data_IF_765873331989
#
_entry.id   IF_765873331989
#
_cell.length_a   1.000
_cell.length_b   1.000
_cell.length_c   1.000
_cell.angle_alpha   90.00
_cell.angle_beta   90.00
_cell.angle_gamma   90.00
#
_symmetry.space_group_name_H-M   'P 1'
#
loop_
_entity.id
_entity.type
_entity.pdbx_description
1 polymer ?
#
# COMPACT_ATOMS: atom_id res chain seq x y z
N UNK A 1 -4.21 81.58 4.57
CA UNK A 1 -4.79 80.90 3.51
C UNK A 1 -4.28 79.63 3.41
N UNK A 2 -4.51 78.77 3.44
CA UNK A 2 -4.62 76.79 3.52
C UNK A 2 -2.81 76.19 3.94
N UNK A 3 -3.01 75.57 5.54
CA UNK A 3 -2.13 74.32 5.58
C UNK A 3 -2.72 73.50 5.34
N UNK A 4 -2.05 72.51 4.45
CA UNK A 4 -3.05 71.29 4.26
C UNK A 4 -2.33 70.33 4.64
N UNK A 5 -2.87 69.68 5.90
CA UNK A 5 -2.72 68.58 6.57
C UNK A 5 -2.81 67.30 5.98
N UNK A 6 -1.84 66.50 5.85
CA UNK A 6 -1.93 65.03 4.99
C UNK A 6 -2.22 64.02 6.29
N UNK A 7 -3.58 63.57 5.95
CA UNK A 7 -3.98 62.40 6.76
C UNK A 7 -3.61 61.10 6.04
N UNK A 8 -2.57 60.32 7.05
CA UNK A 8 -2.33 58.91 6.25
C UNK A 8 -2.70 58.04 6.99
N UNK A 9 -4.19 57.30 6.61
CA UNK A 9 -4.72 56.62 6.83
C UNK A 9 -4.16 55.56 7.20
N UNK A 10 -3.59 54.94 8.28
CA UNK A 10 -2.79 53.23 8.17
C UNK A 10 -3.96 52.58 8.32
N UNK A 11 -4.00 51.21 6.84
CA UNK A 11 -5.07 50.22 6.74
C UNK A 11 -4.19 49.19 7.56
N UNK A 12 -5.36 49.08 8.59
CA UNK A 12 -4.68 47.51 9.83
C UNK A 12 -5.18 46.55 9.00
N UNK A 13 -4.51 45.83 8.28
CA UNK A 13 -4.79 44.14 7.70
C UNK A 13 -4.65 43.32 8.92
N UNK A 14 -6.02 43.26 9.65
CA UNK A 14 -6.19 42.13 10.15
C UNK A 14 -5.93 40.65 9.52
N UNK A 15 -4.73 40.31 9.22
CA UNK A 15 -4.67 38.95 8.88
C UNK A 15 -5.44 37.58 9.65
N UNK A 16 -6.57 37.44 9.07
CA UNK A 16 -7.20 36.29 9.53
C UNK A 16 -6.08 35.18 8.96
N UNK A 17 -5.60 34.27 10.08
CA UNK A 17 -5.03 32.90 9.73
C UNK A 17 -6.00 31.82 9.95
N UNK A 18 -6.58 31.37 9.07
CA UNK A 18 -7.62 30.85 8.51
C UNK A 18 -6.50 29.36 8.44
N UNK A 19 -5.99 28.59 9.53
CA UNK A 19 -5.53 27.78 8.90
C UNK A 19 -6.30 26.68 8.06
N UNK A 20 -5.36 26.42 7.12
CA UNK A 20 -5.86 25.36 6.00
C UNK A 20 -5.43 24.25 6.86
N UNK A 21 -6.61 23.42 7.02
CA UNK A 21 -6.25 21.82 7.06
C UNK A 21 -5.28 21.15 6.38
N UNK A 22 -4.09 20.80 6.61
CA UNK A 22 -2.82 20.13 5.91
C UNK A 22 -3.87 18.78 5.19
N UNK A 23 -3.43 18.31 3.88
CA UNK A 23 -4.46 17.16 3.51
C UNK A 23 -3.29 16.24 4.09
N UNK A 24 -4.31 15.86 5.36
CA UNK A 24 -3.45 14.34 5.59
C UNK A 24 -3.16 13.36 4.98
N UNK A 25 -1.63 12.86 4.98
CA UNK A 25 -1.62 11.38 4.49
C UNK A 25 -2.33 10.48 4.49
N UNK A 26 -3.81 9.92 4.05
CA UNK A 26 -4.42 9.00 4.21
C UNK A 26 -3.56 7.17 5.14
N UNK A 27 -3.33 7.70 6.18
CA UNK A 27 -3.17 6.41 6.97
C UNK A 27 -3.46 5.12 6.48
N UNK A 28 -2.60 3.88 6.08
CA UNK A 28 -3.26 2.90 6.05
C UNK A 28 -3.31 1.58 6.96
N UNK A 29 -3.67 0.65 6.86
CA UNK A 29 -4.10 -0.44 8.13
C UNK A 29 -3.41 -1.51 7.21
N UNK A 30 -2.68 -2.45 8.57
CA UNK A 30 -2.22 -3.66 8.30
C UNK A 30 -3.01 -4.84 9.24
N UNK A 31 -2.93 -5.60 9.05
CA UNK A 31 -3.64 -6.97 10.15
C UNK A 31 -2.60 -8.02 10.29
N UNK A 32 -2.13 -8.85 11.31
CA UNK A 32 -1.30 -9.71 11.62
C UNK A 32 -1.16 -10.45 12.77
N UNK A 33 -1.50 -11.73 12.43
CA UNK A 33 -1.84 -12.88 13.74
C UNK A 33 -0.56 -13.70 13.85
N UNK A 34 -0.21 -13.49 14.95
CA UNK A 34 1.50 -13.85 15.09
C UNK A 34 1.44 -14.67 16.32
N UNK A 35 0.75 -15.35 17.05
CA UNK A 35 0.33 -15.50 18.27
C UNK A 35 -0.25 -14.73 19.25
N UNK A 36 -0.08 -14.90 20.62
CA UNK A 36 -0.23 -14.15 21.46
C UNK A 36 -0.38 -12.66 21.07
N UNK A 37 -1.17 -11.78 21.14
CA UNK A 37 -0.91 -10.23 20.22
C UNK A 37 -0.44 -8.82 21.28
N UNK A 38 0.02 -9.60 22.49
CA UNK A 38 0.84 -8.97 23.44
C UNK A 38 2.49 -8.86 23.37
N UNK A 39 2.91 -9.94 22.76
CA UNK A 39 3.99 -9.79 21.69
C UNK A 39 4.29 -9.49 20.75
N UNK A 40 3.28 -9.20 20.29
CA UNK A 40 2.99 -8.87 18.41
C UNK A 40 2.87 -6.99 18.55
N UNK A 41 2.10 -6.36 19.42
CA UNK A 41 2.17 -4.70 19.91
C UNK A 41 3.41 -4.36 19.61
N UNK A 42 4.57 -4.35 20.56
CA UNK A 42 5.45 -3.83 20.83
C UNK A 42 6.73 -3.58 19.45
N UNK A 43 6.74 -4.65 18.59
CA UNK A 43 7.75 -4.52 17.48
C UNK A 43 7.57 -3.95 16.53
N UNK A 44 6.00 -3.60 16.37
CA UNK A 44 5.56 -2.74 15.33
C UNK A 44 5.45 -0.87 15.98
N UNK A 45 5.11 -1.15 17.58
CA UNK A 45 4.73 0.10 18.09
C UNK A 45 6.26 1.13 18.04
N UNK A 46 7.67 0.28 17.84
CA UNK A 46 8.60 1.23 17.83
C UNK A 46 8.76 1.37 16.94
N UNK A 47 8.43 1.49 15.80
CA UNK A 47 8.93 1.85 14.57
C UNK A 47 8.43 3.20 13.65
N UNK A 48 9.27 4.05 13.47
CA UNK A 48 8.44 5.58 12.81
C UNK A 48 8.19 5.15 12.04
N UNK A 49 6.86 6.34 11.99
CA UNK A 49 5.96 6.03 10.91
C UNK A 49 4.58 4.94 10.94
N UNK A 50 4.52 4.08 12.24
CA UNK A 50 3.55 3.55 12.76
C UNK A 50 2.88 4.57 13.87
N UNK A 51 1.31 4.51 13.66
CA UNK A 51 0.83 5.75 13.70
C UNK A 51 -0.06 4.94 15.36
N UNK A 52 -0.64 3.96 15.24
CA UNK A 52 -1.22 2.98 16.26
C UNK A 52 -0.98 1.58 15.59
N UNK A 53 -1.14 0.68 17.04
CA UNK A 53 -1.31 -1.03 16.77
C UNK A 53 -2.37 -0.90 18.15
N UNK A 54 -3.27 -1.81 18.04
CA UNK A 54 -4.02 -2.23 18.53
C UNK A 54 -4.43 -3.95 18.68
N UNK A 55 -4.43 -4.57 19.82
CA UNK A 55 -5.09 -5.84 19.82
C UNK A 55 -6.36 -5.70 19.42
N UNK A 56 -6.56 -7.49 18.76
CA UNK A 56 -7.57 -7.92 18.30
C UNK A 56 -7.93 -8.80 17.73
N UNK A 57 -9.38 -9.81 17.41
CA UNK A 57 -9.76 -10.72 17.01
C UNK A 57 -10.21 -10.64 15.28
N UNK A 58 -9.76 -11.44 14.54
CA UNK A 58 -10.18 -11.87 13.48
C UNK A 58 -9.83 -12.81 12.53
N UNK A 59 -10.76 -13.18 11.26
CA UNK A 59 -10.78 -14.32 10.17
C UNK A 59 -11.46 -15.87 10.68
N UNK A 60 -12.31 -15.23 11.84
CA UNK A 60 -13.13 -16.08 12.38
C UNK A 60 -14.45 -15.70 12.02
N UNK A 61 -15.64 -16.47 12.96
CA UNK A 61 -17.05 -16.43 11.94
C UNK A 61 -17.99 -16.13 13.64
N UNK A 62 -17.56 -15.94 14.44
CA UNK A 62 -18.50 -15.27 15.74
C UNK A 62 -18.43 -13.81 15.30
N UNK A 63 -19.42 -13.34 15.44
CA UNK A 63 -19.78 -12.25 15.76
C UNK A 63 -19.45 -11.42 16.81
N UNK A 64 -18.41 -10.13 17.04
CA UNK A 64 -18.18 -9.89 18.27
C UNK A 64 -17.71 -10.14 19.38
N UNK A 65 -16.63 -11.05 19.31
CA UNK A 65 -16.48 -12.56 19.95
C UNK A 65 -15.34 -11.65 21.45
N UNK A 66 -15.93 -12.65 22.15
CA UNK A 66 -15.03 -12.54 23.48
C UNK A 66 -13.70 -12.90 23.73
N UNK A 67 -12.88 -12.64 24.76
CA UNK A 67 -11.72 -13.26 24.77
C UNK A 67 -11.92 -14.64 25.29
N UNK A 68 -12.71 -15.11 26.07
CA UNK A 68 -12.95 -15.98 26.06
C UNK A 68 -13.52 -17.25 25.48
N UNK A 69 -14.49 -16.70 24.03
CA UNK A 69 -14.27 -17.57 23.26
C UNK A 69 -13.22 -17.89 22.38
N UNK A 70 -12.25 -16.67 21.94
CA UNK A 70 -11.22 -16.88 21.26
C UNK A 70 -9.86 -17.62 21.91
N UNK A 71 -9.46 -17.55 23.18
CA UNK A 71 -8.73 -18.19 24.07
C UNK A 71 -8.93 -19.76 24.02
N UNK A 72 -10.70 -19.87 24.15
CA UNK A 72 -11.17 -21.84 24.19
C UNK A 72 -11.20 -21.83 22.64
N UNK A 73 -10.59 -21.19 21.82
CA UNK A 73 -10.38 -21.08 20.14
C UNK A 73 -11.80 -21.85 19.68
N UNK A 74 -12.96 -21.60 20.07
CA UNK A 74 -14.55 -21.93 19.62
C UNK A 74 -14.95 -20.54 18.52
N UNK A 75 -14.53 -19.64 18.54
CA UNK A 75 -14.83 -18.57 18.06
C UNK A 75 -14.49 -18.81 16.42
N UNK A 76 -13.06 -19.68 16.34
CA UNK A 76 -12.38 -19.56 14.88
C UNK A 76 -11.64 -18.43 14.51
N UNK A 77 -11.17 -17.24 15.20
CA UNK A 77 -10.57 -16.16 15.31
C UNK A 77 -9.26 -16.20 15.49
N UNK A 78 -8.46 -15.47 15.27
CA UNK A 78 -7.10 -15.49 15.62
C UNK A 78 -6.80 -14.07 16.25
N UNK A 79 -5.99 -14.35 17.28
CA UNK A 79 -5.58 -13.26 17.89
C UNK A 79 -4.87 -12.57 17.25
N UNK A 80 -4.92 -11.29 16.63
CA UNK A 80 -4.05 -9.97 15.92
C UNK A 80 -3.87 -9.01 15.99
N UNK A 81 -2.96 -8.21 15.36
CA UNK A 81 -3.08 -6.71 15.56
C UNK A 81 -3.32 -6.01 14.24
N UNK A 82 -3.80 -5.07 14.62
CA UNK A 82 -4.38 -3.87 13.63
C UNK A 82 -3.36 -3.28 13.66
N UNK A 83 -2.55 -2.65 12.50
CA UNK A 83 -1.44 -1.56 12.75
C UNK A 83 -1.85 -0.74 11.34
N UNK A 84 -2.46 0.61 11.84
CA UNK A 84 -2.64 1.37 11.22
C UNK A 84 -0.89 2.50 10.72
N UNK A 85 -0.64 3.25 9.97
CA UNK A 85 0.69 3.16 9.43
C UNK A 85 0.49 4.59 8.34
N UNK A 86 1.67 5.33 8.91
CA UNK A 86 2.04 6.60 7.15
C UNK A 86 2.81 5.76 6.36
N UNK A 87 1.98 5.65 5.05
CA UNK A 87 2.58 4.63 3.88
C UNK A 87 4.08 5.71 3.31
N UNK A 88 4.39 7.34 4.08
CA UNK A 88 4.98 7.78 3.20
C UNK A 88 6.40 7.75 4.55
N UNK A 89 6.06 7.26 5.43
CA UNK A 89 7.12 7.19 6.49
C UNK A 89 7.35 5.71 6.31
N UNK A 90 6.63 4.39 6.59
CA UNK A 90 7.21 3.28 6.46
C UNK A 90 6.07 2.52 5.44
N UNK A 91 7.06 1.23 4.94
CA UNK A 91 6.50 0.80 3.56
C UNK A 91 5.73 -0.62 4.29
N UNK A 92 4.72 -0.98 3.90
CA UNK A 92 4.12 -2.70 4.05
C UNK A 92 5.07 -3.50 3.96
N UNK A 93 6.21 -3.94 3.17
CA UNK A 93 7.44 -4.35 2.95
C UNK A 93 8.37 -4.63 4.17
N UNK A 94 8.67 -3.43 5.17
CA UNK A 94 9.24 -3.47 6.46
C UNK A 94 7.93 -3.84 7.51
N UNK A 95 7.12 -3.69 7.64
CA UNK A 95 5.76 -4.10 8.32
C UNK A 95 5.83 -5.80 8.36
N UNK A 96 5.72 -6.53 6.87
CA UNK A 96 5.91 -8.05 6.93
C UNK A 96 7.45 -8.17 7.06
N UNK A 97 8.71 -7.10 7.05
CA UNK A 97 9.67 -8.23 7.96
C UNK A 97 9.67 -8.44 9.23
N UNK A 98 9.08 -7.14 10.14
CA UNK A 98 8.53 -7.29 11.16
C UNK A 98 8.15 -8.24 11.86
N UNK A 99 6.98 -8.35 11.28
CA UNK A 99 6.18 -9.64 11.06
C UNK A 99 6.63 -10.86 11.49
N UNK A 100 7.61 -11.35 10.00
CA UNK A 100 8.15 -12.69 10.21
C UNK A 100 9.88 -12.84 11.03
N UNK A 101 9.88 -11.95 11.44
CA UNK A 101 11.08 -12.05 12.57
C UNK A 101 10.31 -11.84 13.76
N UNK A 102 9.18 -12.00 14.19
CA UNK A 102 8.26 -12.12 15.33
C UNK A 102 8.14 -13.43 15.59
N UNK A 103 7.70 -14.77 14.55
CA UNK A 103 6.87 -15.36 14.36
C UNK A 103 8.04 -16.89 13.68
N UNK A 104 7.67 -18.02 14.23
CA UNK A 104 8.12 -18.99 13.77
C UNK A 104 7.00 -19.51 12.61
N UNK A 105 7.39 -18.84 11.37
CA UNK A 105 6.68 -19.07 10.15
C UNK A 105 6.29 -20.50 9.74
N UNK A 106 6.88 -21.42 10.25
CA UNK A 106 7.15 -23.19 10.08
C UNK A 106 5.87 -23.81 11.38
N UNK A 107 5.46 -22.93 11.68
CA UNK A 107 4.66 -24.03 12.90
C UNK A 107 3.60 -23.76 12.70
N UNK A 108 2.40 -24.64 12.40
CA UNK A 108 1.16 -24.87 11.82
C UNK A 108 0.36 -25.11 13.48
N UNK A 109 0.42 -25.11 14.55
CA UNK A 109 -0.33 -25.60 15.45
C UNK A 109 0.00 -24.16 16.64
N UNK A 110 0.58 -22.95 16.39
CA UNK A 110 0.50 -22.17 17.30
C UNK A 110 2.10 -21.32 17.45
N UNK A 111 1.96 -20.57 18.49
CA UNK A 111 3.51 -19.95 18.04
C UNK A 111 3.91 -20.08 19.32
N UNK A 112 4.86 -20.62 19.57
CA UNK A 112 5.78 -21.00 20.86
C UNK A 112 5.75 -21.81 21.96
N UNK A 113 4.89 -21.56 23.12
CA UNK A 113 3.93 -21.94 24.37
C UNK A 113 2.47 -21.89 24.26
N UNK A 114 2.06 -20.93 23.25
CA UNK A 114 1.11 -20.52 23.04
C UNK A 114 0.53 -21.52 21.77
N UNK A 115 -0.22 -22.45 22.27
CA UNK A 115 -0.87 -23.45 20.66
C UNK A 115 -2.33 -23.54 20.97
N UNK A 116 -3.34 -23.91 19.58
CA UNK A 116 -4.27 -23.42 19.37
C UNK A 116 -4.20 -22.76 18.41
N UNK A 117 -5.54 -22.86 17.54
CA UNK A 117 -5.50 -22.33 16.32
C UNK A 117 -5.92 -20.42 16.27
N UNK A 118 -6.05 -20.24 17.47
CA UNK A 118 -6.31 -18.71 17.76
C UNK A 118 -4.71 -17.99 17.98
N UNK A 119 -4.26 -19.45 17.95
CA UNK A 119 -2.37 -19.05 17.88
C UNK A 119 -1.27 -18.79 16.41
N UNK A 120 -2.77 -19.24 15.57
CA UNK A 120 -1.89 -19.52 14.15
C UNK A 120 -1.20 -18.27 13.52
N UNK A 121 -0.38 -18.34 12.71
CA UNK A 121 -0.21 -17.14 11.91
C UNK A 121 -0.52 -16.69 10.80
N UNK A 122 -1.20 -15.39 10.54
CA UNK A 122 -1.50 -15.22 9.33
C UNK A 122 -1.44 -13.86 9.11
N UNK A 123 -1.50 -13.31 7.91
CA UNK A 123 -1.72 -11.88 7.39
C UNK A 123 -2.46 -12.04 6.39
N UNK A 124 -3.66 -11.12 6.89
CA UNK A 124 -4.90 -10.98 6.22
C UNK A 124 -4.63 -9.23 5.85
N UNK A 125 -4.81 -9.89 4.37
CA UNK A 125 -4.71 -8.07 3.09
C UNK A 125 -5.72 -7.80 3.05
N UNK A 126 -5.83 -6.30 2.58
CA UNK A 126 -6.69 -5.35 2.77
C UNK A 126 -7.03 -5.08 1.37
N UNK A 127 -5.64 -5.18 0.48
CA UNK A 127 -5.93 -5.06 -1.22
C UNK A 127 -4.94 -6.08 -1.76
N UNK A 128 -5.25 -6.15 -2.99
CA UNK A 128 -4.43 -6.82 -4.31
C UNK A 128 -2.61 -6.49 -3.41
N UNK A 129 -2.31 -5.47 -3.48
CA UNK A 129 -0.66 -4.99 -3.02
C UNK A 129 -0.15 -5.30 -2.24
N UNK A 130 -1.53 -5.93 -0.82
CA UNK A 130 -0.91 -6.02 0.32
C UNK A 130 -0.87 -7.78 0.33
N UNK A 131 -2.11 -8.52 -0.27
CA UNK A 131 -1.79 -9.73 -0.94
C UNK A 131 -0.15 -10.26 -1.67
N UNK A 132 -0.10 -9.34 -2.96
CA UNK A 132 1.03 -9.32 -3.65
C UNK A 132 2.52 -9.38 -2.97
N UNK A 133 2.68 -7.99 -1.91
CA UNK A 133 3.63 -8.25 -1.10
C UNK A 133 3.71 -9.05 -0.41
N UNK A 134 2.88 -9.61 0.44
CA UNK A 134 2.86 -10.79 1.74
C UNK A 134 3.40 -12.23 0.70
N UNK A 135 2.46 -12.38 -0.36
CA UNK A 135 2.79 -13.62 -1.06
C UNK A 135 4.54 -13.34 -1.29
N UNK A 136 4.84 -12.56 -1.90
CA UNK A 136 6.13 -12.39 -2.55
C UNK A 136 7.36 -12.35 -1.36
N UNK A 137 7.24 -11.54 -0.02
CA UNK A 137 7.61 -12.01 1.10
C UNK A 137 7.61 -13.09 1.97
N UNK A 138 6.53 -14.09 1.57
CA UNK A 138 6.91 -15.45 2.44
C UNK A 138 7.24 -16.60 1.19
N UNK A 139 7.32 -16.28 -0.41
CA UNK A 139 8.08 -17.22 -0.75
C UNK A 139 9.49 -16.46 -0.54
N UNK A 140 9.81 -15.69 -0.64
CA UNK A 140 11.13 -15.07 -0.38
C UNK A 140 11.48 -15.70 0.97
N UNK A 141 11.26 -15.51 2.17
CA UNK A 141 11.39 -16.10 3.25
C UNK A 141 11.38 -18.01 2.92
N UNK A 142 10.89 -18.56 2.49
CA UNK A 142 10.78 -19.77 1.90
C UNK A 142 12.11 -19.96 0.80
N UNK A 143 12.43 -19.55 0.11
CA UNK A 143 13.20 -20.10 -0.64
C UNK A 143 14.68 -19.63 0.01
N UNK A 144 14.76 -18.79 1.12
CA UNK A 144 15.97 -18.17 1.71
C UNK A 144 17.02 -19.01 2.41
N UNK A 145 16.31 -20.75 2.64
CA UNK A 145 17.64 -21.45 3.53
C UNK A 145 17.51 -21.60 5.03
N UNK A 146 16.30 -20.18 5.25
CA UNK A 146 16.66 -19.64 6.87
C UNK A 146 15.99 -21.18 7.53
N UNK A 147 15.02 -21.36 7.03
CA UNK A 147 14.33 -22.32 7.61
C UNK A 147 14.54 -23.73 6.78
N UNK A 148 14.80 -25.15 7.32
CA UNK A 148 14.42 -26.24 7.14
C UNK A 148 13.03 -26.90 6.77
N UNK A 149 11.92 -26.10 6.89
CA UNK A 149 10.67 -26.47 7.55
C UNK A 149 9.47 -25.30 6.39
N UNK A 150 8.76 -25.99 5.56
CA UNK A 150 7.88 -24.81 4.46
C UNK A 150 7.54 -23.81 5.41
N UNK A 151 7.26 -22.61 5.00
CA UNK A 151 6.40 -21.57 5.24
C UNK A 151 4.86 -22.08 5.45
N UNK A 152 4.44 -22.21 6.62
CA UNK A 152 2.85 -22.19 6.86
C UNK A 152 2.36 -21.24 7.03
N UNK A 153 2.60 -19.81 7.34
CA UNK A 153 1.87 -18.86 7.37
C UNK A 153 0.43 -18.69 6.45
N UNK A 154 -0.43 -18.27 6.73
CA UNK A 154 -1.41 -18.16 5.96
C UNK A 154 -1.66 -16.70 5.49
N UNK A 155 -1.96 -16.34 4.40
CA UNK A 155 -2.38 -15.30 3.62
C UNK A 155 -3.89 -15.24 3.05
N UNK A 156 -4.50 -14.43 4.08
CA UNK A 156 -6.03 -14.54 3.82
C UNK A 156 -6.59 -13.01 3.33
N UNK A 157 -7.85 -12.80 2.43
CA UNK A 157 -8.18 -11.44 2.94
C UNK A 157 -8.77 -11.26 4.35
N UNK A 158 -8.48 -9.74 4.41
CA UNK A 158 -9.24 -9.38 5.80
C UNK A 158 -10.65 -9.53 5.77
N UNK A 159 -11.13 -9.89 6.62
CA UNK A 159 -12.58 -9.76 7.16
C UNK A 159 -13.10 -8.69 8.11
N UNK A 160 -13.78 -9.03 9.00
CA UNK A 160 -13.60 -8.00 10.22
C UNK A 160 -12.82 -8.30 11.06
N UNK A 161 -12.67 -6.72 11.91
CA UNK A 161 -11.38 -7.19 12.61
C UNK A 161 -12.17 -6.26 13.97
N UNK A 162 -12.68 -7.34 15.13
CA UNK A 162 -12.77 -6.99 16.84
C UNK A 162 -11.88 -6.67 17.39
N UNK A 163 -11.36 -5.54 17.93
CA UNK A 163 -10.65 -4.78 18.76
C UNK A 163 -11.02 -5.49 19.94
N UNK A 164 -10.08 -5.86 20.51
CA UNK A 164 -9.91 -6.41 22.12
C UNK A 164 -10.00 -6.01 23.04
N UNK A 165 -10.54 -5.98 24.03
CA UNK A 165 -10.85 -5.58 25.62
C UNK A 165 -9.90 -5.13 26.09
N UNK A 166 -10.41 -3.85 27.05
CA UNK A 166 -9.23 -2.52 27.07
C UNK A 166 -7.95 -3.10 27.83
N UNK A 167 -8.41 -4.16 28.66
CA UNK A 167 -7.14 -4.54 29.51
C UNK A 167 -5.71 -5.35 28.74
N UNK A 168 -6.49 -5.54 27.05
CA UNK A 168 -5.31 -6.37 26.20
C UNK A 168 -4.44 -5.42 25.76
N UNK A 169 -5.20 -4.21 25.69
CA UNK A 169 -4.59 -3.07 25.08
C UNK A 169 -3.34 -2.80 25.62
N UNK A 170 -2.39 -2.54 24.90
CA UNK A 170 -1.06 -1.95 25.45
C UNK A 170 -0.41 -2.66 26.47
N UNK A 171 -0.82 -4.07 26.59
CA UNK A 171 -0.73 -4.90 28.05
C UNK A 171 0.77 -5.17 28.40
N UNK A 172 1.75 -5.12 27.77
CA UNK A 172 3.43 -4.88 28.01
C UNK A 172 3.43 -3.40 28.64
N UNK A 173 2.88 -2.42 28.51
CA UNK A 173 3.22 -1.80 29.18
C UNK A 173 2.09 -1.75 30.14
N UNK A 174 1.72 -2.01 30.34
CA UNK A 174 0.21 -2.10 31.57
C UNK A 174 0.98 -2.62 32.79
N UNK A 175 0.92 -4.51 32.21
CA UNK A 175 1.42 -5.27 32.97
C UNK A 175 3.04 -5.79 32.83
N UNK A 176 3.79 -4.83 32.85
CA UNK A 176 5.36 -5.19 32.96
C UNK A 176 5.95 -6.32 32.99
N UNK A 177 5.90 -6.57 34.35
CA UNK A 177 6.64 -7.48 35.41
C UNK A 177 5.92 -8.80 34.59
N UNK A 178 4.63 -8.72 34.61
CA UNK A 178 4.18 -10.34 34.00
C UNK A 178 4.36 -10.16 32.51
N UNK A 179 4.38 -9.54 31.71
CA UNK A 179 4.84 -9.75 30.57
C UNK A 179 6.16 -9.66 30.27
N UNK A 180 7.40 -9.68 30.63
CA UNK A 180 8.17 -9.58 30.91
C UNK A 180 8.59 -11.21 31.15
N UNK A 181 8.07 -11.47 31.92
CA UNK A 181 8.16 -12.89 32.25
C UNK A 181 7.93 -13.92 31.63
N UNK A 182 6.28 -13.48 31.27
CA UNK A 182 5.62 -14.30 30.24
C UNK A 182 6.29 -14.00 28.62
N UNK A 183 6.83 -13.16 28.02
CA UNK A 183 7.73 -13.28 27.03
C UNK A 183 9.43 -14.07 27.03
N UNK A 184 9.68 -14.23 28.38
CA UNK A 184 10.89 -14.74 28.41
C UNK A 184 10.60 -16.32 28.79
N UNK A 185 9.45 -16.74 29.08
CA UNK A 185 9.03 -18.36 29.62
C UNK A 185 8.50 -18.88 28.44
N UNK A 186 7.93 -17.65 26.69
CA UNK A 186 6.98 -17.85 26.27
C UNK A 186 8.81 -19.01 24.67
N UNK A 187 9.35 -18.94 24.94
CA UNK A 187 10.14 -19.10 24.21
C UNK A 187 10.45 -18.15 22.87
N UNK A 188 9.57 -17.23 22.53
CA UNK A 188 9.40 -16.37 21.45
C UNK A 188 11.02 -15.24 21.43
N UNK A 189 11.20 -14.97 22.64
CA UNK A 189 12.68 -14.22 22.74
C UNK A 189 14.14 -15.02 22.36
N UNK A 190 14.32 -16.63 22.64
CA UNK A 190 15.20 -16.96 22.51
C UNK A 190 14.89 -17.02 20.76
N UNK A 191 13.69 -17.63 20.21
CA UNK A 191 13.84 -17.95 19.14
C UNK A 191 14.14 -16.48 18.07
N UNK A 192 13.65 -15.43 18.45
CA UNK A 192 14.53 -14.25 18.04
C UNK A 192 15.79 -14.14 17.79
N UNK A 193 16.49 -14.38 18.97
CA UNK A 193 17.81 -14.45 19.10
C UNK A 193 18.58 -15.33 18.45
N UNK A 194 18.28 -16.41 18.29
CA UNK A 194 18.94 -17.39 18.15
C UNK A 194 18.91 -17.73 16.11
N UNK A 195 17.46 -16.92 15.42
CA UNK A 195 16.66 -16.91 14.33
C UNK A 195 17.58 -15.58 13.74
N UNK A 196 17.97 -14.64 14.40
CA UNK A 196 18.10 -12.97 13.86
C UNK A 196 18.67 -12.20 14.12
N UNK A 197 19.53 -12.59 15.26
CA UNK A 197 20.16 -11.46 16.20
C UNK A 197 21.52 -10.90 15.15
N UNK A 198 22.20 -11.79 13.94
CA UNK A 198 23.23 -11.55 13.22
C UNK A 198 22.58 -12.08 11.54
N UNK A 199 21.49 -11.88 11.58
CA UNK A 199 20.74 -12.43 10.38
C UNK A 199 20.13 -11.54 9.68
N UNK A 200 20.46 -10.75 8.54
CA UNK A 200 19.66 -9.69 8.11
C UNK A 200 18.53 -10.51 7.17
N UNK A 201 17.18 -9.90 7.00
CA UNK A 201 16.02 -10.44 6.58
C UNK A 201 16.19 -10.64 5.15
N UNK A 202 15.79 -11.68 4.25
CA UNK A 202 16.37 -12.22 3.25
C UNK A 202 15.60 -10.80 2.18
N UNK A 203 16.97 -10.25 1.49
CA UNK A 203 16.07 -9.30 0.46
C UNK A 203 16.49 -7.75 1.00
N UNK A 204 17.08 -7.75 2.05
CA UNK A 204 17.39 -6.22 2.54
C UNK A 204 18.14 -5.67 1.94
N UNK A 205 18.61 -4.33 1.70
CA UNK A 205 19.75 -3.71 1.52
C UNK A 205 20.63 -3.54 2.12
N UNK A 206 21.74 -2.66 2.16
CA UNK A 206 22.51 -2.24 3.25
C UNK A 206 21.81 -1.46 4.31
N UNK A 207 20.58 -0.34 3.34
CA UNK A 207 19.83 0.67 4.11
C UNK A 207 18.87 -0.06 5.01
N UNK A 208 18.85 -1.16 5.15
CA UNK A 208 17.72 -1.71 6.20
C UNK A 208 16.22 -1.67 5.07
N UNK A 209 16.42 -1.54 3.98
CA UNK A 209 14.79 -1.45 3.09
C UNK A 209 14.83 -2.58 2.06
N UNK A 210 13.60 -3.15 1.75
CA UNK A 210 13.50 -4.30 1.19
C UNK A 210 13.27 -3.66 0.01
N UNK A 211 14.14 -4.73 -1.21
CA UNK A 211 13.93 -4.30 -2.35
C UNK A 211 13.12 -5.10 -2.83
N UNK A 212 11.72 -4.35 -2.52
CA UNK A 212 10.35 -4.74 -3.18
C UNK A 212 10.24 -5.25 -3.99
N UNK A 213 10.13 -6.56 -4.97
CA UNK A 213 9.81 -7.07 -6.55
C UNK A 213 9.07 -5.92 -7.17
N UNK A 214 9.58 -5.44 -8.27
CA UNK A 214 9.16 -4.60 -8.57
C UNK A 214 8.50 -3.08 -7.39
N UNK A 215 9.22 -2.79 -6.61
CA UNK A 215 8.55 -1.23 -6.26
C UNK A 215 8.63 -0.25 -6.76
N UNK A 216 7.45 0.34 -7.20
CA UNK A 216 7.52 1.68 -7.65
C UNK A 216 7.80 2.57 -7.16
N UNK A 217 9.16 3.11 -7.60
CA UNK A 217 9.57 3.87 -6.77
C UNK A 217 9.76 5.72 -7.15
N UNK A 218 9.22 6.41 -6.48
CA UNK A 218 10.08 8.15 -7.56
C UNK A 218 10.87 8.49 -7.42
N UNK A 219 12.13 8.43 -8.54
CA UNK A 219 12.80 9.08 -8.70
C UNK A 219 13.32 10.78 -7.99
N UNK A 220 14.72 11.06 -8.49
CA UNK A 220 14.73 12.19 -7.50
C UNK A 220 14.09 13.55 -8.63
N UNK A 221 13.90 14.89 -8.69
CA UNK A 221 13.93 15.76 -9.44
C UNK A 221 15.05 15.85 -10.52
N UNK A 222 15.89 15.72 -10.15
CA UNK A 222 17.58 15.87 -11.14
C UNK A 222 17.37 14.61 -11.85
N UNK A 223 17.30 13.70 -11.57
CA UNK A 223 17.23 12.24 -12.57
C UNK A 223 16.08 12.20 -13.63
N UNK A 224 14.97 12.80 -12.92
CA UNK A 224 13.38 12.72 -13.62
C UNK A 224 13.68 13.89 -15.01
N UNK A 225 14.74 15.42 -14.99
CA UNK A 225 14.72 16.32 -15.98
C UNK A 225 15.50 16.02 -16.51
N UNK A 226 16.69 14.71 -16.17
CA UNK A 226 17.52 13.68 -17.50
C UNK A 226 17.02 12.93 -18.26
N UNK A 227 15.81 11.89 -17.44
CA UNK A 227 14.93 10.90 -18.29
C UNK A 227 13.79 10.54 -19.21
N UNK A 228 13.56 12.90 -18.52
CA UNK A 228 11.95 12.62 -19.06
C UNK A 228 12.34 13.65 -20.33
N UNK A 229 11.10 14.04 -21.28
CA UNK A 229 11.56 14.97 -22.14
C UNK A 229 10.78 16.30 -21.07
N UNK A 230 10.75 17.32 -22.05
CA UNK A 230 10.33 18.37 -21.05
C UNK A 230 8.79 18.72 -21.12
N UNK A 231 8.29 18.09 -21.95
CA UNK A 231 6.59 18.25 -21.99
C UNK A 231 6.35 16.91 -20.87
N UNK A 232 6.84 15.74 -20.96
CA UNK A 232 6.70 14.77 -19.84
C UNK A 232 6.79 15.31 -18.00
N UNK A 233 7.94 15.88 -18.47
CA UNK A 233 8.15 16.55 -16.86
C UNK A 233 7.44 17.55 -16.46
N UNK A 234 7.04 18.69 -17.35
CA UNK A 234 5.73 19.83 -17.12
C UNK A 234 4.46 19.14 -16.67
N UNK A 235 4.14 17.75 -17.61
CA UNK A 235 3.12 17.25 -17.33
C UNK A 235 3.04 16.72 -15.94
N UNK A 236 4.09 15.83 -15.90
CA UNK A 236 3.76 15.21 -14.26
C UNK A 236 4.13 15.62 -13.16
N UNK A 237 5.22 16.82 -13.51
CA UNK A 237 5.64 17.20 -12.12
C UNK A 237 5.07 18.66 -12.28
N UNK A 238 4.44 19.42 -13.32
CA UNK A 238 4.35 20.79 -13.01
C UNK A 238 2.92 21.04 -13.09
N UNK A 239 1.77 19.81 -13.01
CA UNK A 239 0.64 19.38 -12.90
C UNK A 239 0.15 20.28 -14.87
N UNK A 240 0.74 20.40 -16.11
CA UNK A 240 0.91 20.59 -17.33
C UNK A 240 -0.25 19.96 -17.36
N UNK A 241 -0.53 20.26 -18.97
CA UNK A 241 -1.45 19.20 -19.87
C UNK A 241 -1.23 19.75 -21.33
N UNK A 242 -0.88 18.32 -21.52
CA UNK A 242 -0.18 17.81 -23.10
C UNK A 242 -2.09 18.83 -23.99
N UNK A 243 -1.43 19.15 -25.55
CA UNK A 243 -2.32 19.68 -26.04
C UNK A 243 -3.22 18.10 -27.06
N UNK A 244 -4.63 18.75 -26.67
CA UNK A 244 -5.34 17.46 -27.78
C UNK A 244 -5.59 17.13 -29.09
N UNK A 245 -5.67 15.54 -29.36
CA UNK A 245 -5.67 15.61 -30.91
C UNK A 245 -3.43 15.38 -30.97
N UNK A 246 -2.66 15.84 -30.29
CA UNK A 246 -1.57 16.04 -30.51
C UNK A 246 -0.79 15.47 -29.57
N UNK A 247 -1.16 14.07 -29.14
CA UNK A 247 -0.34 13.29 -28.48
C UNK A 247 0.26 11.83 -28.39
N UNK A 248 0.61 11.02 -27.99
CA UNK A 248 0.81 9.80 -28.54
C UNK A 248 -0.30 8.48 -28.26
N UNK A 249 -0.96 8.80 -27.40
CA UNK A 249 -2.13 7.47 -26.96
C UNK A 249 -3.39 8.53 -27.25
N UNK A 250 -3.73 9.00 -27.92
CA UNK A 250 -5.36 9.42 -27.91
C UNK A 250 -6.19 8.70 -28.76
N UNK A 251 -5.43 7.97 -29.95
CA UNK A 251 -6.07 7.51 -30.78
C UNK A 251 -5.69 5.90 -30.70
N UNK A 252 -4.61 5.81 -29.62
CA UNK A 252 -4.06 4.58 -29.50
C UNK A 252 -5.07 3.38 -29.25
N UNK A 253 -5.15 2.08 -30.03
CA UNK A 253 -5.46 0.96 -29.85
C UNK A 253 -5.34 -0.11 -29.96
N UNK A 254 -4.32 -0.50 -29.67
CA UNK A 254 -3.39 -1.68 -29.65
C UNK A 254 -3.81 -2.38 -28.06
N UNK A 255 -3.85 -4.05 -28.26
CA UNK A 255 -3.77 -4.14 -26.82
C UNK A 255 -2.74 -3.97 -25.66
N UNK A 256 -2.99 -3.67 -24.56
CA UNK A 256 -1.51 -3.53 -23.61
C UNK A 256 -2.32 -2.45 -22.39
N UNK A 257 -0.78 -2.11 -21.70
CA UNK A 257 -1.45 -1.65 -20.17
C UNK A 257 -0.76 -0.32 -20.40
N UNK A 258 -1.41 0.67 -19.83
CA UNK A 258 -0.31 2.12 -19.34
C UNK A 258 0.00 2.05 -18.37
N UNK A 259 0.94 2.74 -17.67
CA UNK A 259 2.06 2.49 -16.99
C UNK A 259 2.64 3.51 -16.18
N UNK A 260 2.74 4.30 -15.30
CA UNK A 260 3.15 5.27 -14.85
C UNK A 260 4.44 5.82 -15.58
N UNK A 261 5.05 6.76 -16.14
CA UNK A 261 6.61 7.00 -17.21
C UNK A 261 7.72 7.55 -16.04
N UNK A 262 6.86 7.44 -14.98
CA UNK A 262 7.93 8.35 -13.82
C UNK A 262 8.22 7.05 -12.90
N UNK A 263 6.97 6.62 -12.30
CA UNK A 263 7.35 4.68 -11.15
C UNK A 263 7.48 3.60 -12.37
N UNK A 264 6.71 3.67 -13.03
CA UNK A 264 6.01 2.53 -13.85
C UNK A 264 5.17 1.69 -13.36
N UNK A 265 4.61 2.35 -12.39
CA UNK A 265 3.21 1.60 -11.77
C UNK A 265 1.83 1.21 -12.78
N UNK A 266 1.14 0.56 -12.94
CA UNK A 266 0.33 0.26 -13.93
C UNK A 266 -0.71 1.23 -12.97
N UNK A 267 -1.35 1.72 -14.43
CA UNK A 267 -2.06 2.80 -14.14
C UNK A 267 -3.85 2.60 -14.48
N UNK A 268 -3.60 1.85 -16.15
CA UNK A 268 -4.40 1.75 -16.81
C UNK A 268 -4.40 0.74 -17.75
N UNK A 269 -5.43 0.03 -18.46
CA UNK A 269 -5.86 -1.01 -19.20
C UNK A 269 -6.57 -0.47 -20.61
N UNK A 270 -5.82 -0.86 -21.94
CA UNK A 270 -6.61 -0.57 -23.25
C UNK A 270 -7.98 -1.47 -23.25
N UNK A 271 -8.27 -2.30 -22.17
CA UNK A 271 -9.87 -3.00 -22.20
C UNK A 271 -10.59 -1.82 -21.63
N UNK A 272 -10.25 -1.08 -20.54
CA UNK A 272 -11.38 0.00 -20.27
C UNK A 272 -10.91 1.30 -21.30
N UNK A 273 -9.84 1.28 -21.75
CA UNK A 273 -10.10 2.66 -22.49
C UNK A 273 -11.37 2.93 -23.65
N UNK A 274 -11.58 4.21 -23.97
CA UNK A 274 -12.72 4.68 -24.87
C UNK A 274 -12.20 5.84 -25.19
N UNK A 275 -13.25 5.76 -26.67
CA UNK A 275 -13.02 7.07 -27.65
C UNK A 275 -14.19 8.27 -27.02
N UNK A 276 -13.64 9.36 -26.77
CA UNK A 276 -14.31 10.56 -25.85
C UNK A 276 -14.54 11.41 -26.35
N UNK A 277 -13.80 11.37 -27.45
CA UNK A 277 -13.84 12.52 -28.56
C UNK A 277 -13.12 13.92 -27.77
N UNK A 278 -12.41 13.84 -26.90
CA UNK A 278 -12.06 14.97 -26.09
C UNK A 278 -10.63 15.25 -26.38
N UNK A 279 -9.54 14.07 -27.27
CA UNK A 279 -8.43 14.24 -27.74
C UNK A 279 -7.14 13.70 -26.69
N UNK A 280 -7.58 13.39 -25.58
CA UNK A 280 -6.92 12.72 -24.53
C UNK A 280 -7.13 11.43 -24.65
N UNK A 281 -6.38 10.22 -24.07
CA UNK A 281 -6.79 8.75 -23.87
C UNK A 281 -7.65 9.12 -22.58
N UNK A 282 -8.72 7.78 -22.52
CA UNK A 282 -9.80 8.13 -21.96
C UNK A 282 -10.07 6.75 -21.31
N UNK A 283 -10.11 6.54 -19.55
CA UNK A 283 -10.75 5.47 -19.69
C UNK A 283 -11.76 5.39 -18.82
N UNK A 284 -12.66 4.60 -18.45
CA UNK A 284 -13.90 4.09 -17.56
C UNK A 284 -13.20 3.46 -16.03
N UNK A 285 -12.48 3.31 -16.21
CA UNK A 285 -11.62 2.80 -14.56
C UNK A 285 -10.17 2.74 -14.80
N UNK A 286 -9.32 2.71 -13.55
CA UNK A 286 -7.78 2.32 -13.36
C UNK A 286 -8.07 0.75 -13.64
N UNK A 287 -6.54 0.20 -13.89
CA UNK A 287 -6.28 -0.88 -13.74
C UNK A 287 -6.28 -1.69 -12.37
N UNK A 288 -5.78 -0.78 -11.04
CA UNK A 288 -5.06 -0.74 -10.16
C UNK A 288 -5.43 0.35 -9.30
N UNK A 289 -7.24 0.26 -8.77
CA UNK A 289 -7.77 1.08 -8.22
C UNK A 289 -6.17 1.83 -6.93
N UNK A 290 -5.67 0.75 -6.47
CA UNK A 290 -4.79 0.93 -5.40
C UNK A 290 -3.64 1.28 -6.34
N UNK A 291 -3.26 2.48 -6.74
CA UNK A 291 -2.42 3.06 -7.74
C UNK A 291 -2.77 4.38 -8.27
N UNK A 292 -4.20 4.67 -7.82
CA UNK A 292 -4.35 5.75 -8.50
C UNK A 292 -4.40 6.75 -7.39
N UNK A 293 -3.76 8.21 -7.08
CA UNK A 293 -4.51 8.97 -6.21
C UNK A 293 -5.78 10.38 -6.55
N UNK A 294 -6.76 10.23 -5.98
CA UNK A 294 -7.68 11.92 -6.34
C UNK A 294 -7.49 12.83 -5.67
N UNK A 295 -7.32 14.02 -6.00
CA UNK A 295 -7.30 15.29 -5.13
C UNK A 295 -8.41 15.92 -5.72
N UNK A 296 -9.07 16.84 -4.97
CA UNK A 296 -9.92 18.09 -5.22
C UNK A 296 -8.88 18.97 -6.11
N UNK A 297 -9.42 19.72 -7.27
CA UNK A 297 -8.38 20.96 -7.84
C UNK A 297 -9.59 22.03 -8.41
N UNK A 298 -8.92 22.67 -7.75
CA UNK A 298 -9.90 24.54 -7.32
C UNK A 298 -9.30 25.44 -8.30
N UNK A 299 -8.27 24.82 -9.12
CA UNK A 299 -7.72 26.03 -10.18
C UNK A 299 -7.86 26.73 -11.09
N UNK A 300 -9.41 26.26 -11.35
CA UNK A 300 -10.08 26.26 -12.43
C UNK A 300 -11.69 26.85 -11.51
N UNK A 301 -12.38 27.52 -12.44
CA UNK A 301 -13.67 28.42 -11.79
C UNK A 301 -14.74 27.05 -11.47
N UNK A 302 -14.54 25.78 -12.03
CA UNK A 302 -15.14 24.58 -11.50
C UNK A 302 -13.86 23.42 -10.67
N UNK A 303 -14.47 22.94 -9.64
CA UNK A 303 -14.07 22.27 -8.94
C UNK A 303 -13.82 20.63 -9.90
N UNK A 304 -12.53 20.35 -10.54
CA UNK A 304 -12.07 19.16 -10.70
C UNK A 304 -11.58 17.90 -9.82
N UNK A 305 -11.61 16.43 -10.22
CA UNK A 305 -10.80 16.02 -9.13
C UNK A 305 -9.65 15.33 -10.33
N UNK A 306 -8.83 15.96 -9.56
CA UNK A 306 -7.25 15.33 -9.84
C UNK A 306 -7.11 14.33 -9.78
N UNK A 307 -6.62 13.32 -10.68
CA UNK A 307 -6.15 12.18 -10.72
C UNK A 307 -3.99 12.28 -10.87
N UNK A 308 -3.39 11.63 -9.81
CA UNK A 308 -2.03 11.44 -9.62
C UNK A 308 -1.87 9.89 -9.55
N UNK A 309 -0.38 9.69 -10.01
CA UNK A 309 0.14 8.38 -9.49
C UNK A 309 0.64 7.75 -8.20
N UNK A 310 0.34 6.91 -7.53
CA UNK A 310 0.18 6.90 -6.37
C UNK A 310 2.13 6.99 -5.83
N UNK A 311 2.71 6.09 -6.42
CA UNK A 311 3.92 5.65 -6.39
C UNK A 311 4.89 6.81 -6.86
N UNK A 312 4.54 7.37 -8.07
CA UNK A 312 5.38 8.45 -8.51
C UNK A 312 5.10 9.99 -8.30
N UNK A 313 3.83 10.01 -7.78
CA UNK A 313 3.50 11.23 -7.47
C UNK A 313 2.78 11.98 -9.15
N UNK A 314 2.92 11.64 -9.59
CA UNK A 314 3.11 12.20 -11.37
C UNK A 314 1.48 12.60 -11.64
N UNK A 315 1.22 14.13 -11.81
CA UNK A 315 0.18 14.49 -12.33
C UNK A 315 -0.43 13.79 -13.77
N UNK A 316 -1.66 12.82 -13.53
CA UNK A 316 -2.07 12.39 -14.65
C UNK A 316 -2.91 12.94 -15.33
N UNK A 317 -3.54 13.56 -14.98
CA UNK A 317 -5.42 14.27 -15.67
C UNK A 317 -6.37 14.46 -14.44
N UNK A 318 -7.13 14.14 -15.17
CA UNK A 318 -8.57 14.67 -14.09
C UNK A 318 -9.30 13.46 -14.32
N UNK A 319 -10.56 13.09 -13.62
CA UNK A 319 -12.04 12.37 -13.79
C UNK A 319 -13.14 12.98 -13.57
N UNK A 320 -13.88 13.07 -14.19
CA UNK A 320 -15.03 13.23 -14.20
C UNK A 320 -16.41 12.43 -14.80
N UNK A 321 -17.84 13.12 -14.13
CA UNK A 321 -18.90 11.79 -14.43
C UNK A 321 -19.46 11.82 -15.29
N UNK A 322 -19.23 11.98 -16.74
CA UNK A 322 -19.63 12.23 -17.93
C UNK A 322 -19.43 10.94 -18.77
N UNK A 323 -18.69 9.49 -17.92
CA UNK A 323 -17.84 8.71 -19.21
C UNK A 323 -19.26 7.60 -19.32
N UNK A 324 -19.22 6.77 -20.15
CA UNK A 324 -19.70 5.85 -20.47
C UNK A 324 -20.15 4.66 -19.56
N UNK A 325 -21.38 3.90 -19.35
CA UNK A 325 -21.73 3.40 -18.66
C UNK A 325 -20.80 1.81 -17.93
N UNK A 326 -20.01 0.67 -17.68
CA UNK A 326 -21.64 0.71 -16.49
C UNK A 326 -20.95 2.04 -15.27
N UNK A 327 -19.04 2.54 -15.79
CA UNK A 327 -18.85 3.16 -14.11
C UNK A 327 -19.58 4.85 -14.03
N UNK A 328 -19.84 5.38 -15.41
CA UNK A 328 -20.16 6.53 -15.82
C UNK A 328 -19.04 7.57 -15.38
N UNK A 329 -17.75 7.20 -15.15
CA UNK A 329 -16.87 7.71 -15.06
C UNK A 329 -15.61 7.71 -16.12
N UNK A 330 -14.94 8.84 -16.70
CA UNK A 330 -14.01 9.31 -17.56
C UNK A 330 -12.69 9.59 -17.10
N UNK A 331 -11.73 8.63 -16.74
CA UNK A 331 -10.52 9.36 -16.46
C UNK A 331 -9.90 9.88 -17.78
N UNK A 332 -9.47 11.39 -17.96
CA UNK A 332 -8.92 11.52 -19.07
C UNK A 332 -7.34 11.85 -18.79
N UNK A 333 -6.39 11.70 -19.33
CA UNK A 333 -5.22 11.48 -18.98
C UNK A 333 -4.35 11.60 -19.97
N UNK A 334 -3.34 12.59 -19.55
CA UNK A 334 -2.18 12.83 -20.43
C UNK A 334 -1.47 11.43 -20.71
N UNK A 335 -1.17 11.61 -22.32
CA UNK A 335 -0.26 10.36 -22.63
C UNK A 335 1.25 10.85 -22.36
N UNK A 336 1.70 12.36 -22.19
CA UNK A 336 2.82 12.58 -21.38
C UNK A 336 2.96 11.70 -20.07
N UNK A 337 2.18 11.66 -19.56
CA UNK A 337 2.44 10.55 -18.28
C UNK A 337 2.28 9.09 -18.34
N UNK A 338 2.26 8.68 -19.37
CA UNK A 338 1.82 7.52 -19.65
C UNK A 338 2.99 6.85 -20.25
N UNK A 339 3.31 5.40 -19.77
CA UNK A 339 4.12 4.65 -21.72
C UNK A 339 3.35 3.57 -21.02
N UNK A 340 3.32 3.10 -23.03
CA UNK A 340 2.42 2.13 -22.86
C UNK A 340 3.57 1.04 -23.26
N UNK A 341 2.68 -0.16 -22.93
CA UNK A 341 3.35 -1.56 -22.81
C UNK A 341 2.44 -2.68 -23.59
N UNK A 342 2.68 -3.16 -24.81
CA UNK A 342 1.96 -3.82 -25.52
C UNK A 342 1.73 -5.47 -24.72
N UNK A 343 0.79 -5.99 -25.39
CA UNK A 343 1.05 -7.46 -24.24
C UNK A 343 1.82 -8.37 -24.99
N UNK A 344 2.37 -8.55 -25.62
CA UNK A 344 3.65 -8.83 -26.74
C UNK A 344 4.70 -8.50 -25.73
N UNK A 345 4.74 -7.55 -25.06
CA UNK A 345 6.15 -6.91 -23.96
C UNK A 345 5.91 -7.28 -22.46
N UNK A 346 4.41 -7.49 -21.69
CA UNK A 346 3.86 -7.41 -20.58
C UNK A 346 4.97 -8.84 -20.01
N UNK A 347 5.30 -9.72 -20.57
CA UNK A 347 6.44 -10.80 -19.48
C UNK A 347 7.73 -9.92 -19.73
N UNK A 348 8.35 -9.31 -20.98
CA UNK A 348 9.65 -9.28 -21.33
C UNK A 348 10.13 -8.10 -19.90
N UNK A 349 9.01 -7.01 -19.80
CA UNK A 349 8.93 -5.93 -18.58
C UNK A 349 8.48 -6.38 -17.19
N UNK A 350 8.26 -7.44 -17.18
CA UNK A 350 7.78 -7.78 -15.46
C UNK A 350 6.34 -7.49 -15.43
N UNK A 351 5.43 -7.40 -16.19
CA UNK A 351 4.28 -6.97 -16.17
C UNK A 351 3.51 -8.24 -16.45
N UNK A 352 3.98 -9.49 -16.38
CA UNK A 352 3.10 -10.42 -17.31
C UNK A 352 2.12 -11.37 -16.42
N UNK A 353 1.50 -10.72 -15.17
CA UNK A 353 0.41 -10.89 -14.24
C UNK A 353 -0.67 -10.55 -15.02
N UNK A 354 -0.78 -9.31 -15.88
CA UNK A 354 -1.59 -9.32 -16.33
C UNK A 354 -1.99 -9.55 -18.05
N UNK A 355 -1.14 -10.47 -18.53
CA UNK A 355 -1.53 -11.32 -19.70
C UNK A 355 -3.10 -12.01 -19.76
N UNK A 356 -3.33 -11.93 -18.43
CA UNK A 356 -4.65 -13.02 -18.38
C UNK A 356 -5.81 -11.91 -19.34
N UNK A 357 -5.58 -10.94 -18.47
CA UNK A 357 -6.76 -9.54 -18.89
C UNK A 357 -6.84 -9.69 -20.78
N UNK A 358 -6.13 -10.27 -20.96
CA UNK A 358 -5.91 -9.74 -22.79
C UNK A 358 -5.87 -11.50 -23.58
N UNK A 359 -6.40 -12.55 -22.32
CA UNK A 359 -6.66 -14.00 -22.61
C UNK A 359 -5.69 -14.81 -22.60
N UNK A 360 -4.30 -14.17 -22.60
CA UNK A 360 -3.14 -14.68 -22.54
C UNK A 360 -2.96 -15.85 -21.29
N UNK A 361 -2.10 -16.73 -21.14
CA UNK A 361 -1.75 -17.58 -19.56
C UNK A 361 -0.81 -16.41 -19.06
N UNK A 362 -1.54 -16.20 -17.56
CA UNK A 362 -0.66 -15.51 -16.63
C UNK A 362 0.66 -16.52 -16.04
N UNK A 363 2.15 -16.05 -16.21
CA UNK A 363 3.42 -16.49 -15.92
C UNK A 363 3.28 -17.84 -14.84
N UNK A 364 1.90 -17.86 -14.17
CA UNK A 364 1.62 -18.71 -12.81
C UNK A 364 0.92 -19.42 -13.23
N UNK A 365 0.45 -20.17 -14.72
CA UNK A 365 0.11 -21.43 -15.02
C UNK A 365 0.78 -21.91 -15.85
N UNK A 366 2.06 -21.58 -16.82
CA UNK A 366 2.75 -22.67 -17.63
C UNK A 366 3.61 -23.06 -16.75
N UNK A 367 3.28 -23.98 -15.25
CA UNK A 367 4.48 -24.92 -14.85
C UNK A 367 3.63 -25.88 -13.85
N UNK A 368 2.55 -26.38 -14.26
CA UNK A 368 1.80 -27.63 -14.25
C UNK A 368 1.18 -28.39 -15.29
N UNK A 369 2.41 -29.03 -16.15
CA UNK A 369 2.05 -30.29 -17.09
C UNK A 369 3.25 -30.40 -17.30
N UNK A 370 3.35 -31.55 -15.57
CA UNK A 370 3.83 -32.96 -16.15
C UNK A 370 3.85 -34.11 -14.96
#
# INVERSE_FOLDING_TARGET
>A
MNSSWIIIAAASCLFLFFSSPTLAARSRTAIFAGGCFWCMEPPFEALDGVISVEAGYTGGRTEHPTYEEVSAGTSGHLEAVRVVYDPERISYGKLLEVFWRQVDPTDPGGQFADRGSQYATAIFYLDEEQRRLAEASKKRLDSSGIFDRPVVTAILPAGEFYRAEEYHQDYYRKNVFHYKRYRKGSGRADFIDSTWKERPFPGTTENGSWKEGHGYRRPSDRELKTRLTPLQYRVVREDGTEPAFNNAYWDNKAEGIYVDVVSGEPLFSSRDKFDSGTGWPSFTRPLEPGNIVEREDRRLFSVRTEVRSRHGDSHLGHVFADGPPPTGLRYCINSAALRFIPVSDLEKEGYGRYRSLFGQPSARGAGREE
#
